data_IF_129596782595
#
_entry.id   IF_129596782595
#
_cell.length_a   1.000
_cell.length_b   1.000
_cell.length_c   1.000
_cell.angle_alpha   90.00
_cell.angle_beta   90.00
_cell.angle_gamma   90.00
#
_symmetry.space_group_name_H-M   'P 1'
#
loop_
_entity.id
_entity.type
_entity.pdbx_description
1 polymer ?
#
# COMPACT_ATOMS: atom_id res chain seq x y z
N UNK A 1 -35.55 13.30 6.78
CA UNK A 1 -34.62 12.07 6.91
C UNK A 1 -34.43 11.62 5.21
N UNK A 2 -33.50 13.22 4.65
CA UNK A 2 -32.81 13.00 3.23
C UNK A 2 -31.42 12.87 3.53
N UNK A 3 -30.64 13.44 4.22
CA UNK A 3 -29.48 13.37 5.02
C UNK A 3 -28.58 12.03 4.66
N UNK A 4 -29.69 11.00 5.74
CA UNK A 4 -29.37 9.45 5.85
C UNK A 4 -28.59 8.64 4.34
N UNK A 5 -29.73 9.03 3.91
CA UNK A 5 -29.32 8.18 2.43
C UNK A 5 -28.00 9.01 1.39
N UNK A 6 -28.01 9.73 1.86
CA UNK A 6 -26.51 10.48 1.03
C UNK A 6 -25.09 9.39 1.63
N UNK A 7 -24.99 9.63 2.64
CA UNK A 7 -23.66 9.03 3.18
C UNK A 7 -23.64 7.44 2.68
N UNK A 8 -22.12 7.31 1.84
CA UNK A 8 -21.39 6.44 1.05
C UNK A 8 -22.53 5.90 0.21
N UNK A 9 -23.61 6.78 -0.76
CA UNK A 9 -24.51 6.20 -1.79
C UNK A 9 -23.80 6.00 -2.70
N UNK A 10 -22.67 5.96 -3.12
CA UNK A 10 -21.76 5.92 -4.16
C UNK A 10 -20.93 4.27 -4.14
N UNK A 11 -20.79 3.39 -5.19
CA UNK A 11 -20.55 2.04 -4.21
C UNK A 11 -19.08 2.19 -4.75
N UNK A 12 -17.85 1.92 -3.99
CA UNK A 12 -16.39 2.13 -4.27
C UNK A 12 -16.02 0.72 -4.48
N UNK A 13 -16.46 0.11 -5.33
CA UNK A 13 -15.63 -1.58 -5.71
C UNK A 13 -14.35 -1.21 -6.74
N UNK A 14 -14.16 -0.41 -7.32
CA UNK A 14 -12.89 -0.34 -8.15
C UNK A 14 -12.62 1.27 -7.62
N UNK A 15 -11.19 1.44 -8.33
CA UNK A 15 -10.18 2.85 -8.63
C UNK A 15 -9.58 3.10 -6.94
N UNK A 16 -9.08 4.36 -6.41
CA UNK A 16 -8.25 4.50 -5.15
C UNK A 16 -8.59 4.25 -3.80
N UNK A 17 -10.00 4.88 -3.88
CA UNK A 17 -10.77 4.85 -2.75
C UNK A 17 -11.31 3.62 -2.64
N UNK A 18 -11.14 2.31 -3.48
CA UNK A 18 -12.06 1.18 -2.79
C UNK A 18 -11.48 0.00 -1.86
N UNK A 19 -10.35 0.86 -1.98
CA UNK A 19 -8.36 -0.25 -1.37
C UNK A 19 -8.28 0.68 -0.05
N UNK A 20 -7.77 0.10 0.85
CA UNK A 20 -6.93 0.71 1.91
C UNK A 20 -5.70 -0.11 2.61
N UNK A 21 -4.76 0.69 3.11
CA UNK A 21 -3.58 -0.68 3.86
C UNK A 21 -4.45 -1.14 4.53
N UNK A 22 -3.89 -2.36 4.61
CA UNK A 22 -4.46 -3.85 5.50
C UNK A 22 -3.99 -3.20 7.33
N UNK A 23 -2.90 -2.06 7.70
CA UNK A 23 -2.51 -1.77 8.48
C UNK A 23 -2.73 -0.47 9.38
N UNK A 24 -2.69 0.50 8.08
CA UNK A 24 -2.92 1.68 8.91
C UNK A 24 -4.57 2.65 8.15
N UNK A 25 -5.38 1.96 7.09
CA UNK A 25 -6.15 2.27 6.89
C UNK A 25 -5.71 3.76 5.54
N UNK A 26 -4.79 3.73 5.33
CA UNK A 26 -4.50 4.60 4.40
C UNK A 26 -4.56 3.95 3.21
N UNK A 27 -5.19 5.39 2.37
CA UNK A 27 -5.58 5.00 0.85
C UNK A 27 -4.50 5.02 -0.24
N UNK A 28 -3.52 6.28 -0.14
CA UNK A 28 -2.44 6.44 -0.96
C UNK A 28 -1.19 5.60 -1.41
N UNK A 29 -0.99 5.32 -2.18
CA UNK A 29 0.85 4.68 -2.27
C UNK A 29 0.35 2.97 -2.02
N UNK A 30 -0.49 2.33 -2.14
CA UNK A 30 -1.20 1.01 -1.58
C UNK A 30 0.24 0.04 -2.60
N UNK A 31 0.78 -0.58 -2.12
CA UNK A 31 1.66 -1.71 -2.61
C UNK A 31 0.15 -3.08 -2.62
N UNK A 32 0.20 -3.32 -4.32
CA UNK A 32 -0.92 -4.49 -4.50
C UNK A 32 -0.27 -5.56 -5.41
N UNK A 33 0.84 -5.62 -5.34
CA UNK A 33 1.66 -7.30 -5.94
C UNK A 33 1.64 -8.27 -4.86
N UNK A 34 1.35 -9.45 -5.63
CA UNK A 34 1.03 -10.77 -4.39
C UNK A 34 -0.07 -10.72 -3.59
N UNK A 35 -0.87 -9.82 -3.71
CA UNK A 35 -2.04 -9.17 -3.04
C UNK A 35 -1.53 -9.52 -1.01
N UNK A 36 -0.03 -8.03 -1.43
CA UNK A 36 -0.20 -7.47 0.25
C UNK A 36 -1.04 -6.42 0.29
N UNK A 37 -1.56 -5.70 -0.15
CA UNK A 37 -2.73 -4.70 0.15
C UNK A 37 -1.34 -3.35 1.11
N UNK A 38 -0.57 -3.52 1.60
CA UNK A 38 -0.06 -2.84 2.51
C UNK A 38 0.63 -1.40 1.64
N UNK A 39 0.28 0.09 2.66
CA UNK A 39 1.00 1.02 1.78
C UNK A 39 2.31 0.98 2.09
N UNK A 40 3.25 2.24 1.23
CA UNK A 40 4.79 1.94 1.15
C UNK A 40 5.60 2.16 2.29
N UNK A 41 4.92 2.65 3.56
CA UNK A 41 5.65 2.96 4.60
C UNK A 41 5.54 1.85 5.45
N UNK A 42 4.37 1.18 5.63
CA UNK A 42 3.87 -0.12 6.38
C UNK A 42 5.03 -1.09 5.59
N UNK A 43 4.86 -1.05 4.75
CA UNK A 43 5.73 -2.13 3.28
C UNK A 43 7.38 -2.15 4.42
N UNK A 44 7.85 -1.32 4.45
CA UNK A 44 9.44 -1.03 4.87
C UNK A 44 9.63 -1.31 6.31
N UNK A 45 8.61 -1.21 7.24
CA UNK A 45 8.37 -1.66 8.38
C UNK A 45 8.81 -3.03 8.57
N UNK A 46 7.29 -3.58 7.95
CA UNK A 46 7.95 -5.31 8.01
C UNK A 46 7.94 -6.00 6.64
N UNK A 47 8.90 -5.41 5.92
CA UNK A 47 9.16 -5.79 4.95
C UNK A 47 10.36 -7.33 5.13
N UNK A 48 11.29 -7.17 5.97
CA UNK A 48 12.23 -8.22 6.73
C UNK A 48 11.32 -9.49 7.42
N UNK A 49 10.23 -9.12 8.00
CA UNK A 49 9.41 -10.05 8.74
C UNK A 49 8.23 -10.99 7.61
N UNK A 50 8.00 -10.16 6.70
CA UNK A 50 7.22 -10.91 5.64
C UNK A 50 8.86 -11.43 5.16
N UNK A 51 9.98 -11.57 5.23
CA UNK A 51 10.33 -12.00 4.24
C UNK A 51 11.41 -11.25 3.05
N UNK A 52 11.54 -10.39 2.92
CA UNK A 52 11.97 -9.67 1.80
C UNK A 52 13.23 -9.05 2.66
N UNK A 53 14.11 -9.23 1.86
CA UNK A 53 15.51 -9.18 2.11
C UNK A 53 16.38 -7.79 0.72
N UNK A 54 17.23 -7.17 1.10
CA UNK A 54 17.78 -6.30 0.13
C UNK A 54 18.87 -6.86 -0.40
N UNK A 55 19.10 -7.53 -1.66
CA UNK A 55 20.12 -7.73 -2.18
C UNK A 55 21.25 -6.29 -2.24
N UNK A 56 22.17 -6.33 -1.63
CA UNK A 56 23.14 -5.25 -1.98
C UNK A 56 24.00 -6.03 -3.06
N UNK A 57 24.08 -5.76 -4.81
CA UNK A 57 25.29 -5.85 -5.53
C UNK A 57 26.61 -4.65 -4.78
N UNK A 58 27.45 -5.37 -4.74
CA UNK A 58 28.08 -4.37 -4.35
C UNK A 58 28.93 -4.21 -5.54
N UNK A 59 28.58 -3.48 -6.04
CA UNK A 59 29.52 -2.39 -7.16
C UNK A 59 30.56 -1.87 -6.64
N UNK A 60 31.60 -2.41 -7.14
CA UNK A 60 32.49 -1.57 -7.35
C UNK A 60 32.64 -0.79 -8.57
N UNK A 61 32.00 -0.30 -9.04
CA UNK A 61 32.45 1.30 -9.51
C UNK A 61 31.98 2.66 -9.03
N UNK A 62 33.37 3.13 -9.07
CA UNK A 62 33.83 4.40 -8.76
C UNK A 62 32.94 5.16 -9.92
N UNK A 63 31.76 5.84 -9.82
CA UNK A 63 31.78 6.75 -10.52
C UNK A 63 32.40 8.02 -10.44
N UNK A 64 33.62 8.21 -11.41
CA UNK A 64 33.91 9.45 -11.93
C UNK A 64 32.95 10.89 -12.53
#
# INVERSE_FOLDING_TARGET
MAHDNVWNSRPRQFGKGSRQCRVCAHRAALIRKYNLNICRQCFREYANDIGFHKVKYSFNGGWG
#
